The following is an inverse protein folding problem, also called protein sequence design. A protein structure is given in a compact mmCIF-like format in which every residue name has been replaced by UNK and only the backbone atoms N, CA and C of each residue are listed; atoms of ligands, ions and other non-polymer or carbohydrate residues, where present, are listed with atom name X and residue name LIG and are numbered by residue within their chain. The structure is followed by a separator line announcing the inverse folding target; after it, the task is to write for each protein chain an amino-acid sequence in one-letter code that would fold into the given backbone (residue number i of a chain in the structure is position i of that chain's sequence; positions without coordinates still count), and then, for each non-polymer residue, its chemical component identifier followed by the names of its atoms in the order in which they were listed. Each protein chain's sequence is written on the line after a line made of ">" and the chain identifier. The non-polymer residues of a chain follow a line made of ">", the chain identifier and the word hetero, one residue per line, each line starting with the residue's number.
data_IF_101663321147
#
_entry.id   IF_101663321147
#
_cell.length_a   1.000
_cell.length_b   1.000
_cell.length_c   1.000
_cell.angle_alpha   90.00
_cell.angle_beta   90.00
_cell.angle_gamma   90.00
#
_symmetry.space_group_name_H-M   'P 1'
#
loop_
_entity.id
_entity.type
_entity.pdbx_description
1 polymer ?
#
# COMPACT_ATOMS: atom_id res chain seq x y z
N UNK A 1 23.56 -11.95 21.65
CA UNK A 1 23.62 -11.16 20.03
C UNK A 1 23.55 -12.21 19.22
N UNK A 2 22.66 -12.55 18.75
CA UNK A 2 21.35 -11.39 18.00
C UNK A 2 19.85 -12.24 17.40
N UNK A 3 19.04 -11.50 17.79
CA UNK A 3 17.62 -12.21 16.74
C UNK A 3 16.61 -11.01 17.24
N UNK A 4 16.76 -9.65 17.39
CA UNK A 4 15.92 -8.73 17.99
C UNK A 4 15.31 -7.88 17.24
N UNK A 5 15.31 -8.92 15.62
CA UNK A 5 15.04 -7.46 14.54
C UNK A 5 13.78 -8.33 13.69
N UNK A 6 13.88 -9.68 13.96
CA UNK A 6 12.37 -10.39 13.49
C UNK A 6 10.77 -9.52 14.37
N UNK A 7 10.77 -8.82 15.78
CA UNK A 7 9.97 -8.75 15.90
C UNK A 7 8.80 -7.73 16.07
N UNK A 8 9.94 -6.54 15.40
CA UNK A 8 8.88 -5.19 15.14
C UNK A 8 8.16 -5.23 13.92
N UNK A 9 8.07 -6.31 12.91
CA UNK A 9 7.54 -6.55 11.14
C UNK A 9 6.03 -6.97 11.91
N UNK A 10 5.79 -7.42 13.12
CA UNK A 10 4.30 -8.14 12.97
C UNK A 10 3.60 -6.98 13.65
N UNK A 11 3.49 -5.99 13.61
CA UNK A 11 2.98 -4.89 14.42
C UNK A 11 1.54 -4.69 13.71
N UNK A 12 2.10 -4.51 12.19
CA UNK A 12 1.03 -3.96 11.14
C UNK A 12 0.52 -5.14 9.98
N UNK A 13 0.29 -6.44 10.25
CA UNK A 13 0.17 -7.15 9.18
C UNK A 13 -1.50 -7.27 9.88
N UNK A 14 -2.32 -6.49 8.83
CA UNK A 14 -4.28 -7.12 8.91
C UNK A 14 -3.44 -8.37 8.34
N UNK A 15 -3.98 -9.20 8.67
CA UNK A 15 -3.58 -10.82 8.90
C UNK A 15 -3.79 -11.57 7.40
N UNK A 16 -3.43 -11.21 6.61
CA UNK A 16 -3.44 -11.96 5.36
C UNK A 16 -2.93 -13.03 4.93
N UNK A 17 -3.30 -14.13 4.39
CA UNK A 17 -2.82 -15.54 4.48
C UNK A 17 -1.90 -15.47 3.81
N UNK A 18 -1.16 -16.34 4.65
CA UNK A 18 0.61 -16.18 4.24
C UNK A 18 1.06 -18.07 3.49
N UNK A 19 -0.38 -18.97 3.58
CA UNK A 19 -0.09 -20.16 2.84
C UNK A 19 -1.12 -19.80 1.35
N UNK A 20 -0.12 -20.14 0.40
CA UNK A 20 -1.07 -20.22 -0.87
C UNK A 20 -1.05 -19.01 -1.88
N UNK A 21 -0.26 -17.63 -1.21
CA UNK A 21 -0.25 -16.52 -2.07
C UNK A 21 1.36 -15.85 -2.57
N UNK A 22 1.63 -15.14 -3.71
CA UNK A 22 2.89 -14.97 -3.23
C UNK A 22 3.01 -13.91 -2.68
N UNK A 23 4.25 -12.88 -3.08
CA UNK A 23 4.88 -12.16 -2.44
C UNK A 23 3.99 -10.77 -3.04
N UNK A 24 3.78 -10.66 -5.13
CA UNK A 24 2.97 -9.91 -5.51
C UNK A 24 1.76 -10.00 -4.64
N UNK A 25 0.59 -10.83 -4.60
CA UNK A 25 -0.42 -11.57 -4.00
C UNK A 25 -0.64 -10.24 -2.80
N UNK A 26 0.77 -10.73 -1.58
CA UNK A 26 0.59 -10.03 -0.74
C UNK A 26 0.85 -8.61 -0.37
N UNK A 27 1.60 -8.13 -1.56
CA UNK A 27 1.79 -6.92 -1.56
C UNK A 27 0.38 -6.24 -2.11
N UNK A 28 -0.46 -6.47 -3.38
CA UNK A 28 -1.41 -6.28 -3.55
C UNK A 28 -2.78 -6.09 -2.49
N UNK A 29 -2.96 -7.04 -1.63
CA UNK A 29 -3.28 -7.15 -0.09
C UNK A 29 -3.40 -5.42 0.52
N UNK A 30 -2.14 -5.60 0.63
CA UNK A 30 -1.74 -4.29 1.38
C UNK A 30 -1.76 -3.13 1.08
N UNK A 31 -1.37 -2.69 -0.41
CA UNK A 31 -2.02 -2.06 -1.53
C UNK A 31 -3.41 -1.59 -1.15
N UNK A 32 -4.70 -2.61 -1.20
CA UNK A 32 -5.73 -2.71 -1.34
C UNK A 32 -6.29 -2.10 -0.06
N UNK A 33 -5.74 -2.49 1.22
CA UNK A 33 -6.30 -1.91 2.14
C UNK A 33 -5.83 -0.92 2.44
N UNK A 34 -4.75 -0.36 2.27
CA UNK A 34 -4.28 0.77 2.30
C UNK A 34 -4.85 1.87 1.66
N UNK A 35 -5.59 1.64 0.62
CA UNK A 35 -5.93 2.54 -0.15
C UNK A 35 -8.14 2.91 0.85
N UNK A 36 -8.40 1.50 0.77
CA UNK A 36 -9.40 1.46 1.42
C UNK A 36 -9.01 2.73 3.09
N UNK A 37 -8.10 2.49 3.71
CA UNK A 37 -8.02 3.67 4.90
C UNK A 37 -8.03 4.88 4.34
N UNK A 38 -7.05 5.11 3.49
CA UNK A 38 -7.22 6.48 2.85
C UNK A 38 -8.75 7.01 2.48
N UNK A 39 -9.09 6.35 1.91
CA UNK A 39 -10.77 6.65 1.68
C UNK A 39 -11.34 6.89 2.16
N UNK A 40 -11.29 6.28 3.55
CA UNK A 40 -12.26 6.04 4.97
C UNK A 40 -11.58 7.34 6.04
N UNK A 41 -10.33 7.92 5.96
CA UNK A 41 -10.27 9.19 6.68
C UNK A 41 -10.20 10.04 5.59
N UNK A 42 -10.59 10.62 4.45
CA UNK A 42 -10.78 11.74 3.60
C UNK A 42 -12.47 11.48 3.76
N UNK A 43 -12.96 10.46 3.94
CA UNK A 43 -14.35 10.59 3.79
C UNK A 43 -14.57 11.19 5.27
N UNK A 44 -13.93 11.09 6.52
CA UNK A 44 -14.36 11.49 7.55
C UNK A 44 -13.52 13.13 7.84
N UNK A 45 -12.80 13.16 6.67
CA UNK A 45 -12.58 14.43 6.57
C UNK A 45 -13.43 15.85 6.33
N UNK A 46 -14.53 15.09 5.27
CA UNK A 46 -15.77 16.00 4.18
C UNK A 46 -15.75 15.68 2.95
N UNK A 47 -14.61 14.92 2.83
CA UNK A 47 -14.62 15.01 1.27
C UNK A 47 -15.59 14.19 0.96
N UNK A 48 -16.39 14.48 -0.58
CA UNK A 48 -17.36 13.53 -1.11
C UNK A 48 -16.53 12.22 -1.90
N UNK A 49 -17.11 11.23 -1.95
CA UNK A 49 -16.79 10.11 -2.99
C UNK A 49 -15.62 10.58 -4.06
N UNK A 50 -16.23 11.69 -5.15
CA UNK A 50 -16.28 12.05 -6.56
C UNK A 50 -14.74 12.93 -5.62
N UNK A 51 -14.57 13.98 -4.84
CA UNK A 51 -13.30 14.48 -4.21
C UNK A 51 -12.31 13.58 -4.40
N UNK A 52 -12.47 11.70 -3.25
CA UNK A 52 -11.67 11.75 -2.89
C UNK A 52 -10.97 10.28 -3.80
N UNK A 53 -12.11 9.95 -5.01
CA UNK A 53 -11.70 9.26 -6.28
C UNK A 53 -10.45 10.32 -7.04
N UNK A 54 -10.96 11.41 -7.25
CA UNK A 54 -10.06 12.41 -7.96
C UNK A 54 -8.83 12.58 -7.34
N UNK A 55 -8.40 12.79 -5.75
CA UNK A 55 -7.55 13.16 -4.88
C UNK A 55 -6.74 11.24 -5.51
N UNK A 56 -6.96 10.53 -4.91
CA UNK A 56 -6.64 8.97 -4.93
C UNK A 56 -5.72 8.02 -6.26
N UNK A 57 -6.60 8.78 -7.44
CA UNK A 57 -6.16 8.75 -9.11
C UNK A 57 -4.68 9.70 -9.39
N UNK A 58 -5.26 10.77 -9.01
CA UNK A 58 -3.95 11.99 -8.91
C UNK A 58 -2.58 11.56 -8.57
N UNK A 59 -2.50 10.98 -7.29
CA UNK A 59 -1.38 10.44 -6.04
C UNK A 59 -1.30 9.03 -6.74
N UNK A 60 -2.04 8.27 -7.33
CA UNK A 60 -1.67 6.75 -7.87
C UNK A 60 -0.93 7.21 -9.21
N UNK A 61 -1.04 8.31 -10.26
CA UNK A 61 -0.81 8.70 -11.16
C UNK A 61 0.52 9.18 -11.24
N UNK A 62 0.63 9.69 -10.31
CA UNK A 62 2.00 11.09 -9.93
C UNK A 62 3.19 9.71 -9.67
N UNK A 63 2.93 8.59 -8.59
CA UNK A 63 3.90 7.77 -8.46
C UNK A 63 4.09 6.71 -9.52
N UNK A 64 3.20 6.24 -10.41
CA UNK A 64 3.40 5.63 -11.64
C UNK A 64 4.13 6.53 -12.42
N UNK A 65 3.78 7.68 -12.98
CA UNK A 65 4.82 8.68 -13.87
C UNK A 65 6.26 8.77 -13.32
N UNK A 66 6.31 8.82 -11.93
CA UNK A 66 7.57 8.90 -11.37
C UNK A 66 8.76 7.37 -10.91
N UNK A 67 7.77 6.28 -11.44
CA UNK A 67 8.50 5.02 -10.93
C UNK A 67 9.45 4.84 -12.23
N UNK A 68 10.71 4.72 -11.99
CA UNK A 68 11.76 4.57 -13.24
C UNK A 68 11.93 3.13 -12.68
N UNK A 69 11.86 2.03 -13.21
CA UNK A 69 12.38 0.58 -12.95
C UNK A 69 13.93 0.55 -13.17
N UNK A 70 14.73 0.54 -12.08
CA UNK A 70 15.70 0.32 -11.79
C UNK A 70 16.84 -0.41 -13.13
N UNK A 71 17.24 0.62 -14.21
CA UNK A 71 18.06 0.18 -15.01
C UNK A 71 19.05 -0.05 -14.77
N UNK A 72 19.21 -1.82 -15.23
CA UNK A 72 20.34 -2.58 -14.94
C UNK A 72 21.38 -1.97 -16.08
N UNK A 73 22.18 -1.08 -15.56
CA UNK A 73 23.21 -0.49 -16.07
C UNK A 73 24.21 -1.63 -16.84
N UNK A 74 24.00 -2.13 -17.99
CA UNK A 74 24.76 -3.24 -18.61
C UNK A 74 26.00 -3.84 -18.49
#
# INVERSE_FOLDING_TARGET
>A
MSDDESSEHEMFVTEFPKKGFGIVDYLQGRMHFSIMDQMKLMHKSGMSQEEIKKTLLSNITEIIDNFEPESKSP
#
